data_IF_354753535213
#
_entry.id   IF_354753535213
#
_cell.length_a   1.000
_cell.length_b   1.000
_cell.length_c   1.000
_cell.angle_alpha   90.00
_cell.angle_beta   90.00
_cell.angle_gamma   90.00
#
_symmetry.space_group_name_H-M   'P 1'
#
loop_
_entity.id
_entity.type
_entity.pdbx_description
1 polymer ?
#
# COMPACT_ATOMS: atom_id res chain seq x y z
N UNK A 1 30.59 2.20 -7.25
CA UNK A 1 29.16 1.71 -7.84
C UNK A 1 28.74 2.95 -7.31
N UNK A 2 28.03 3.27 -8.18
CA UNK A 2 26.83 4.16 -8.48
C UNK A 2 25.65 3.81 -7.82
N UNK A 3 25.11 4.45 -6.98
CA UNK A 3 23.37 3.42 -6.48
C UNK A 3 22.95 3.63 -7.87
N UNK A 4 22.06 2.44 -8.14
CA UNK A 4 20.89 2.35 -9.34
C UNK A 4 19.87 3.53 -9.11
N UNK A 5 19.69 4.62 -9.89
CA UNK A 5 18.55 5.45 -10.04
C UNK A 5 17.29 4.83 -9.44
N UNK A 6 16.58 5.63 -8.59
CA UNK A 6 14.88 5.07 -7.70
C UNK A 6 14.13 4.83 -9.03
N UNK A 7 13.58 4.03 -9.04
CA UNK A 7 12.61 3.44 -9.76
C UNK A 7 11.41 5.03 -9.96
N UNK A 8 10.93 5.12 -11.15
CA UNK A 8 9.73 6.15 -11.57
C UNK A 8 8.29 5.33 -11.34
N UNK A 9 7.92 6.09 -10.57
CA UNK A 9 6.48 5.86 -9.75
C UNK A 9 5.36 6.08 -10.71
N UNK A 10 5.88 6.96 -11.64
CA UNK A 10 4.95 7.10 -12.94
C UNK A 10 4.97 6.10 -13.52
N UNK A 11 5.57 5.99 -13.73
CA UNK A 11 5.77 4.51 -15.07
C UNK A 11 5.77 3.28 -14.35
N UNK A 12 6.48 3.40 -13.15
CA UNK A 12 5.46 1.53 -12.58
C UNK A 12 4.30 1.67 -12.33
N UNK A 13 3.72 2.89 -11.85
CA UNK A 13 1.93 2.66 -12.07
C UNK A 13 1.08 3.52 -13.11
N UNK A 14 1.85 3.38 -13.96
CA UNK A 14 1.12 3.90 -15.24
C UNK A 14 -0.46 2.16 -16.26
N UNK A 15 -0.02 1.40 -15.45
CA UNK A 15 -0.89 0.48 -15.43
C UNK A 15 -1.40 0.04 -13.59
N UNK A 16 -2.53 -0.25 -13.69
CA UNK A 16 -2.89 -1.02 -12.15
C UNK A 16 -2.53 -1.88 -11.75
N UNK A 17 -2.30 -2.35 -10.57
CA UNK A 17 -1.75 -3.42 -10.46
C UNK A 17 -2.73 -4.31 -9.41
N UNK A 18 -3.15 -5.76 -9.57
CA UNK A 18 -4.11 -6.40 -8.47
C UNK A 18 -3.31 -8.03 -8.30
N UNK A 19 -4.19 -8.05 -7.35
CA UNK A 19 -3.74 -9.49 -6.85
C UNK A 19 -4.38 -9.75 -5.69
N UNK A 20 -3.69 -10.72 -4.56
CA UNK A 20 -4.21 -11.18 -3.38
C UNK A 20 -3.45 -10.88 -2.19
N UNK A 21 -4.14 -10.60 -0.72
CA UNK A 21 -3.66 -10.64 0.23
C UNK A 21 -3.78 -11.27 0.81
N UNK A 22 -2.14 -12.19 1.72
CA UNK A 22 -2.80 -12.82 2.96
C UNK A 22 -2.37 -12.35 4.75
N UNK A 23 -3.05 -12.81 5.14
CA UNK A 23 -3.09 -12.24 6.96
C UNK A 23 -2.29 -13.06 7.67
N UNK A 24 -1.39 -12.84 8.18
CA UNK A 24 -0.54 -13.62 9.00
C UNK A 24 -0.67 -13.21 10.22
N UNK A 25 -1.39 -13.85 11.53
CA UNK A 25 -2.01 -13.37 12.73
C UNK A 25 -1.21 -13.86 13.99
N UNK A 26 -0.96 -13.59 14.72
CA UNK A 26 -0.23 -13.82 16.02
C UNK A 26 -1.35 -14.58 16.85
N UNK A 27 -0.48 -15.38 17.78
CA UNK A 27 -1.10 -16.57 17.99
C UNK A 27 -2.30 -16.35 18.72
N UNK A 28 -2.02 -14.99 19.56
CA UNK A 28 -3.13 -14.53 21.21
C UNK A 28 -4.09 -13.85 20.02
N UNK A 29 -3.88 -13.48 18.95
CA UNK A 29 -5.28 -13.37 18.02
C UNK A 29 -5.90 -14.27 17.32
N UNK A 30 -5.58 -15.55 17.21
CA UNK A 30 -6.31 -16.39 16.00
C UNK A 30 -7.67 -16.49 16.45
N UNK A 31 -8.52 -16.37 17.78
CA UNK A 31 -10.16 -16.04 17.57
C UNK A 31 -10.62 -15.24 17.16
N UNK A 32 -10.09 -14.10 16.39
CA UNK A 32 -10.41 -13.20 15.87
C UNK A 32 -11.07 -13.33 14.49
N UNK A 33 -12.39 -13.04 14.29
CA UNK A 33 -12.64 -13.25 13.03
C UNK A 33 -12.78 -12.45 11.52
N UNK A 34 -11.43 -12.23 11.68
CA UNK A 34 -10.71 -11.54 10.52
C UNK A 34 -10.67 -12.51 9.07
N UNK A 35 -11.02 -12.03 8.34
CA UNK A 35 -10.33 -12.12 7.07
C UNK A 35 -8.63 -12.77 6.52
N UNK A 36 -8.36 -14.18 6.61
CA UNK A 36 -7.17 -14.36 6.33
C UNK A 36 -6.62 -14.16 4.72
N UNK A 37 -7.32 -13.75 3.80
CA UNK A 37 -7.27 -13.43 2.40
C UNK A 37 -8.02 -12.47 2.05
N UNK A 38 -7.39 -11.99 1.26
CA UNK A 38 -8.75 -10.58 0.18
C UNK A 38 -8.16 -9.84 -0.96
N UNK A 39 -8.91 -10.35 -2.07
CA UNK A 39 -8.45 -9.46 -3.22
C UNK A 39 -7.76 -7.34 -3.07
N UNK A 40 -7.00 -7.24 -3.66
CA UNK A 40 -6.48 -6.20 -3.42
C UNK A 40 -6.19 -5.54 -5.04
N UNK A 41 -6.85 -4.06 -5.59
CA UNK A 41 -6.50 -3.65 -6.54
C UNK A 41 -5.90 -1.79 -5.70
N UNK A 42 -4.40 -1.52 -6.66
CA UNK A 42 -4.16 -0.41 -6.95
C UNK A 42 -3.78 0.15 -8.06
N UNK A 43 -4.15 1.87 -8.48
CA UNK A 43 -4.26 2.34 -9.04
C UNK A 43 -4.14 3.56 -9.13
N UNK A 44 -3.51 4.70 -10.19
CA UNK A 44 -2.49 5.91 -9.91
C UNK A 44 -3.51 6.36 -10.98
N UNK A 45 -3.87 7.81 -10.67
CA UNK A 45 -4.21 8.63 -11.96
C UNK A 45 -3.22 10.17 -11.70
N UNK A 46 -3.31 11.14 -12.46
CA UNK A 46 -2.77 11.97 -12.53
C UNK A 46 -1.38 11.93 -12.71
N UNK A 47 -1.08 11.07 -13.28
CA UNK A 47 0.47 10.92 -14.07
C UNK A 47 1.13 11.85 -14.25
N UNK A 48 0.13 12.67 -15.27
CA UNK A 48 0.51 13.91 -16.04
C UNK A 48 1.01 14.90 -15.04
N UNK A 49 0.66 14.95 -14.42
CA UNK A 49 0.15 16.36 -13.18
C UNK A 49 1.07 15.95 -12.18
N UNK A 50 1.90 14.86 -11.90
CA UNK A 50 2.95 14.36 -10.78
C UNK A 50 4.03 15.64 -9.96
N UNK A 51 3.94 16.42 -10.96
CA UNK A 51 5.11 17.46 -11.15
C UNK A 51 4.27 18.70 -10.42
N UNK A 52 2.98 19.23 -10.30
CA UNK A 52 2.35 20.23 -10.25
C UNK A 52 1.58 20.25 -8.79
N UNK A 53 0.13 18.69 -9.39
CA UNK A 53 -0.11 18.60 -8.01
C UNK A 53 -0.11 17.00 -7.25
N UNK A 54 0.49 16.56 -7.54
CA UNK A 54 0.87 15.01 -7.24
C UNK A 54 -0.14 13.88 -7.68
N UNK A 55 0.24 12.66 -7.31
CA UNK A 55 -0.53 11.62 -7.95
C UNK A 55 -1.53 11.07 -7.21
N UNK A 56 -2.74 10.58 -7.55
CA UNK A 56 -3.68 10.38 -6.65
C UNK A 56 -3.56 8.77 -6.62
N UNK A 57 -3.92 8.07 -5.75
CA UNK A 57 -3.44 6.89 -5.69
C UNK A 57 -4.83 6.44 -5.32
N UNK A 58 -5.64 5.27 -5.65
CA UNK A 58 -7.11 4.52 -5.16
C UNK A 58 -6.63 3.25 -4.97
N UNK A 59 -6.94 2.74 -3.94
CA UNK A 59 -6.77 1.22 -3.39
C UNK A 59 -8.14 0.84 -2.99
N UNK A 60 -8.21 -0.59 -3.19
CA UNK A 60 -9.48 -1.08 -3.34
C UNK A 60 -9.04 -2.52 -3.05
N UNK A 61 -9.64 -3.08 -1.49
CA UNK A 61 -9.54 -4.03 -0.68
C UNK A 61 -10.84 -4.52 -1.33
N UNK A 62 -11.13 -6.14 -1.53
CA UNK A 62 -12.12 -7.02 -1.35
C UNK A 62 -12.39 -7.86 -0.85
N UNK A 63 -13.07 -7.94 0.02
CA UNK A 63 -13.08 -9.09 1.31
C UNK A 63 -14.03 -10.70 0.77
N UNK A 64 -13.56 -11.48 1.40
CA UNK A 64 -14.08 -12.76 0.87
C UNK A 64 -15.97 -12.89 1.02
N UNK A 65 -16.17 -11.85 1.75
CA UNK A 65 -17.49 -11.30 1.93
C UNK A 65 -18.47 -10.89 1.03
N UNK A 66 -17.84 -10.40 0.09
CA UNK A 66 -17.84 -8.89 -1.03
C UNK A 66 -18.34 -7.82 -0.33
N UNK A 67 -17.37 -7.67 0.69
CA UNK A 67 -17.16 -6.23 1.51
C UNK A 67 -16.49 -5.21 0.30
N UNK A 68 -16.17 -4.21 0.07
CA UNK A 68 -14.96 -3.86 -0.41
C UNK A 68 -14.66 -2.33 1.06
N UNK A 69 -13.69 -2.11 0.77
CA UNK A 69 -13.00 -0.68 0.73
C UNK A 69 -12.02 0.06 0.56
N UNK A 70 -12.51 0.96 0.03
CA UNK A 70 -11.84 1.58 -0.85
C UNK A 70 -11.16 2.75 0.16
N UNK A 71 -10.09 3.18 -0.71
CA UNK A 71 -8.87 4.15 0.10
C UNK A 71 -8.51 4.94 -1.12
N UNK A 72 -8.25 6.16 -1.08
CA UNK A 72 -7.69 7.36 -1.84
C UNK A 72 -6.39 8.16 -1.17
N UNK A 73 -5.53 8.26 -1.38
CA UNK A 73 -4.39 8.57 -0.95
C UNK A 73 -3.94 10.19 -2.33
N UNK A 74 -2.99 11.09 -1.56
CA UNK A 74 -2.19 11.95 -2.28
C UNK A 74 -1.00 12.09 -2.21
N UNK A 75 -0.28 11.72 -3.23
CA UNK A 75 1.21 11.35 -3.49
C UNK A 75 1.93 12.71 -3.97
N UNK A 76 2.79 13.61 -3.31
CA UNK A 76 3.76 14.99 -3.98
C UNK A 76 5.28 14.32 -3.94
N UNK A 77 5.70 14.55 -5.13
CA UNK A 77 6.92 14.27 -5.22
C UNK A 77 7.78 15.58 -4.60
N UNK A 78 8.18 15.13 -3.33
CA UNK A 78 9.29 15.90 -2.51
C UNK A 78 10.50 15.97 -2.76
N UNK A 79 11.13 15.03 -3.23
CA UNK A 79 12.74 14.97 -3.58
C UNK A 79 12.65 13.71 -4.64
N UNK A 80 14.25 13.57 -5.52
CA UNK A 80 14.15 12.47 -5.89
C UNK A 80 14.18 11.17 -5.32
N UNK A 81 13.05 10.22 -6.21
CA UNK A 81 12.69 9.07 -4.92
C UNK A 81 11.70 9.56 -3.59
N UNK A 82 11.44 10.83 -3.50
CA UNK A 82 11.05 10.72 -2.05
C UNK A 82 9.86 11.54 -2.16
N UNK A 83 8.48 11.09 -1.59
CA UNK A 83 7.60 11.33 -1.84
C UNK A 83 6.87 11.51 -0.66
N UNK A 84 5.64 12.52 -0.64
CA UNK A 84 4.85 12.87 0.59
C UNK A 84 3.27 12.47 0.44
N UNK A 85 3.44 11.69 1.34
CA UNK A 85 1.95 11.01 0.85
C UNK A 85 0.80 11.16 2.29
N UNK A 86 -0.39 11.39 1.74
CA UNK A 86 -1.23 11.85 2.65
C UNK A 86 -2.97 11.07 2.29
N UNK A 87 -3.93 11.21 3.26
CA UNK A 87 -5.29 10.53 3.33
C UNK A 87 -6.10 10.45 4.24
N UNK A 88 -6.99 10.66 3.97
CA UNK A 88 -8.19 11.49 5.27
C UNK A 88 -7.90 10.14 6.47
N UNK A 89 -7.94 8.75 6.45
CA UNK A 89 -7.61 8.49 7.65
C UNK A 89 -6.06 7.97 8.16
N UNK A 90 -5.49 8.61 7.75
CA UNK A 90 -3.99 8.76 7.63
C UNK A 90 -3.18 10.20 8.59
N UNK A 91 -3.39 10.13 9.47
CA UNK A 91 -3.03 11.32 10.41
C UNK A 91 -1.48 11.62 10.37
N UNK A 92 -1.01 12.72 10.21
CA UNK A 92 0.21 13.40 9.81
C UNK A 92 0.91 12.77 8.18
N UNK A 93 0.11 11.93 7.57
CA UNK A 93 0.81 11.55 6.50
C UNK A 93 1.68 10.44 6.51
N UNK A 94 2.43 10.30 5.39
CA UNK A 94 3.98 9.75 5.57
C UNK A 94 5.10 9.70 4.31
N UNK A 95 6.45 9.47 4.86
CA UNK A 95 7.05 10.13 3.67
C UNK A 95 7.34 8.17 3.07
N UNK A 96 7.33 8.29 2.15
CA UNK A 96 7.82 7.51 1.06
C UNK A 96 8.97 7.33 0.53
N UNK A 97 10.27 6.67 0.65
CA UNK A 97 11.31 6.37 0.01
C UNK A 97 11.28 5.18 -0.98
N UNK A 98 11.99 5.86 -2.04
CA UNK A 98 11.96 4.87 -3.12
C UNK A 98 13.07 4.82 -3.71
N UNK A 99 13.62 3.41 -4.18
CA UNK A 99 14.90 3.06 -4.44
C UNK A 99 14.84 1.87 -5.85
N UNK A 100 15.71 1.06 -6.23
CA UNK A 100 15.82 0.99 -7.88
C UNK A 100 14.83 -0.64 -7.59
N UNK A 101 14.76 -1.24 -6.45
CA UNK A 101 14.03 -2.41 -6.58
C UNK A 101 12.83 -2.20 -5.73
N UNK A 102 12.36 -0.95 -5.37
CA UNK A 102 11.22 -1.19 -4.99
C UNK A 102 11.33 0.60 -3.79
N UNK A 103 9.83 0.35 -2.15
CA UNK A 103 9.80 1.62 -1.92
C UNK A 103 9.21 1.18 -0.72
N UNK A 104 9.36 1.94 0.40
CA UNK A 104 8.94 1.71 2.05
C UNK A 104 8.45 3.10 2.57
N UNK A 105 7.32 2.98 3.27
CA UNK A 105 7.26 4.02 4.07
C UNK A 105 6.42 3.83 5.69
N UNK A 106 6.44 4.30 6.60
CA UNK A 106 6.11 4.21 7.60
C UNK A 106 4.63 5.23 8.44
N UNK A 107 3.81 4.49 8.54
CA UNK A 107 2.48 5.48 8.84
C UNK A 107 1.51 5.03 10.10
N UNK A 108 0.61 6.07 10.27
CA UNK A 108 -0.17 6.02 10.86
C UNK A 108 -1.73 5.96 10.73
N UNK A 109 -2.39 4.80 10.89
CA UNK A 109 -4.08 4.70 10.20
C UNK A 109 -4.93 4.78 11.06
N UNK A 110 -5.88 5.52 11.11
CA UNK A 110 -7.41 5.45 12.01
C UNK A 110 -8.08 4.09 11.75
N UNK A 111 -7.77 2.73 11.53
CA UNK A 111 -8.75 1.77 11.69
C UNK A 111 -9.94 1.30 11.93
N UNK A 112 -10.94 1.58 11.22
CA UNK A 112 -12.86 1.35 11.77
C UNK A 112 -12.39 0.08 12.60
N UNK A 113 -13.00 -0.17 13.69
CA UNK A 113 -13.20 -1.45 14.37
C UNK A 113 -14.65 -1.33 14.81
N UNK A 114 -15.56 -0.44 15.50
CA UNK A 114 -16.98 -0.85 15.41
C UNK A 114 -17.66 0.52 15.47
N UNK A 115 -18.67 0.82 14.81
CA UNK A 115 -19.30 2.42 15.06
C UNK A 115 -18.46 3.11 14.28
N UNK A 116 -18.14 4.11 15.43
CA UNK A 116 -17.68 5.10 15.43
C UNK A 116 -16.35 5.71 16.05
N UNK A 117 -15.70 4.06 16.72
CA UNK A 117 -14.41 3.87 17.03
C UNK A 117 -13.37 3.89 16.04
N UNK A 118 -12.83 4.33 16.21
CA UNK A 118 -11.17 4.61 15.69
C UNK A 118 -10.00 4.40 16.40
N UNK A 119 -8.87 3.39 16.08
CA UNK A 119 -7.64 3.15 16.46
C UNK A 119 -6.57 3.33 15.77
N UNK A 120 -5.30 3.87 16.41
CA UNK A 120 -4.38 4.10 15.37
C UNK A 120 -3.66 2.67 15.13
N UNK A 121 -3.25 2.42 14.43
CA UNK A 121 -2.62 1.19 13.87
C UNK A 121 -1.16 2.00 13.28
N UNK A 122 0.20 1.54 13.86
CA UNK A 122 1.45 1.95 13.11
C UNK A 122 1.42 0.81 12.09
N UNK A 123 1.67 1.08 10.60
CA UNK A 123 2.17 0.41 9.47
C UNK A 123 3.37 0.98 8.78
N UNK A 124 3.88 -0.87 8.88
CA UNK A 124 5.20 -0.35 8.41
C UNK A 124 5.12 -0.94 6.60
N UNK A 125 5.47 -0.47 5.93
CA UNK A 125 5.17 -1.01 4.54
C UNK A 125 6.61 -1.01 3.85
N UNK A 126 6.95 -2.62 3.26
CA UNK A 126 7.95 -2.74 2.38
C UNK A 126 7.43 -3.46 0.97
N UNK A 127 7.75 -2.51 -0.13
CA UNK A 127 7.35 -3.16 -1.25
C UNK A 127 8.72 -3.02 -2.14
N UNK A 128 8.68 -4.63 -3.06
CA UNK A 128 9.60 -5.02 -3.81
C UNK A 128 9.19 -5.24 -5.07
N UNK A 129 10.25 -4.53 -5.83
CA UNK A 129 9.81 -5.38 -7.86
C UNK A 129 10.15 -6.33 -7.77
N UNK A 130 9.55 -7.68 -7.81
CA UNK A 130 10.19 -8.82 -7.95
C UNK A 130 10.76 -8.93 -9.39
N UNK A 131 9.84 -8.90 -10.25
CA UNK A 131 10.08 -8.84 -11.81
C UNK A 131 9.12 -7.58 -12.30
N UNK A 132 9.29 -7.21 -13.78
CA UNK A 132 8.72 -6.18 -13.92
C UNK A 132 6.93 -6.47 -14.08
N UNK A 133 6.95 -7.53 -13.90
CA UNK A 133 4.78 -7.48 -13.95
C UNK A 133 4.48 -8.30 -12.70
N UNK A 134 5.37 -8.28 -11.56
CA UNK A 134 5.05 -8.90 -10.11
C UNK A 134 5.78 -8.03 -8.84
N UNK A 135 5.10 -7.75 -8.30
CA UNK A 135 5.14 -6.24 -6.82
C UNK A 135 4.81 -7.15 -5.78
N UNK A 136 5.83 -7.49 -4.72
CA UNK A 136 5.30 -7.67 -3.26
C UNK A 136 5.67 -6.48 -2.46
N UNK A 137 4.19 -6.39 -1.98
CA UNK A 137 3.86 -5.23 -0.91
C UNK A 137 3.91 -6.28 0.67
N UNK A 138 5.12 -6.37 1.72
CA UNK A 138 4.72 -6.62 2.70
C UNK A 138 4.46 -5.54 3.90
N UNK A 139 3.03 -5.51 4.56
CA UNK A 139 2.66 -4.22 5.88
C UNK A 139 2.54 -4.91 6.86
N UNK A 140 3.24 -4.55 8.12
CA UNK A 140 3.47 -4.91 9.20
C UNK A 140 2.52 -4.02 10.00
N UNK A 141 1.76 -4.64 10.27
CA UNK A 141 0.76 -3.35 11.76
C UNK A 141 0.63 -3.97 13.03
N UNK A 142 0.67 -2.59 13.76
CA UNK A 142 1.73 -2.69 15.17
C UNK A 142 0.08 -1.36 15.80
N UNK A 143 -0.33 -2.51 16.76
CA UNK A 143 -1.22 -1.32 17.86
C UNK A 143 -0.22 -1.11 19.32
N UNK A 144 -0.17 -0.17 19.86
CA UNK A 144 0.12 0.34 20.93
C UNK A 144 2.01 -0.67 20.93
N UNK A 145 2.97 -0.63 19.98
CA UNK A 145 3.29 -1.12 20.17
C UNK A 145 3.89 -3.09 19.88
N UNK A 146 2.68 -3.40 20.16
CA UNK A 146 2.45 -5.01 19.73
C UNK A 146 2.12 -5.40 18.46
N UNK A 147 2.73 -5.83 17.80
CA UNK A 147 2.58 -6.45 16.77
C UNK A 147 1.34 -7.40 16.60
N UNK A 148 -0.12 -6.66 15.42
CA UNK A 148 -1.59 -7.46 15.59
C UNK A 148 -1.83 -8.15 14.13
N UNK A 149 -0.88 -7.76 13.29
CA UNK A 149 -0.88 -8.99 12.21
C UNK A 149 0.19 -8.30 11.26
N UNK A 150 0.19 -9.16 10.03
CA UNK A 150 1.16 -8.77 8.74
C UNK A 150 0.50 -9.32 7.70
N UNK A 151 0.43 -8.27 6.78
CA UNK A 151 -0.09 -9.00 5.55
C UNK A 151 1.16 -8.76 4.53
N UNK A 152 1.07 -9.73 3.83
CA UNK A 152 1.53 -9.83 2.26
C UNK A 152 0.55 -10.02 0.98
N UNK A 153 0.84 -8.97 -0.23
CA UNK A 153 0.36 -9.11 -1.09
C UNK A 153 0.77 -9.09 -2.27
N UNK A 154 0.83 -10.11 -2.74
CA UNK A 154 1.50 -10.59 -4.08
C UNK A 154 0.31 -10.06 -5.10
N UNK A 155 1.03 -8.75 -5.85
CA UNK A 155 0.41 -7.55 -7.14
C UNK A 155 1.24 -8.43 -8.39
N UNK A 156 0.12 -8.39 -9.42
CA UNK A 156 0.49 -8.28 -11.46
C UNK A 156 -0.21 -7.32 -11.42
N UNK A 157 0.82 -6.31 -12.78
CA UNK A 157 0.31 -5.75 -13.69
C UNK A 157 -0.99 -5.80 -14.38
N UNK A 158 -1.97 -5.07 -14.60
CA UNK A 158 -2.87 -5.59 -15.13
C UNK A 158 -3.40 -5.10 -16.28
N UNK A 159 -2.73 -5.53 -17.55
CA UNK A 159 -2.64 -4.60 -19.27
C UNK A 159 -1.30 -5.46 -19.62
N UNK A 160 -0.60 -6.50 -19.36
CA UNK A 160 0.71 -7.11 -19.41
C UNK A 160 -0.21 -8.81 -20.13
N UNK A 161 -1.54 -8.77 -20.09
CA UNK A 161 -2.25 -9.84 -20.37
C UNK A 161 -3.02 -9.96 -21.48
N UNK A 162 -2.08 -9.92 -22.98
CA UNK A 162 -2.82 -9.69 -24.18
C UNK A 162 -2.47 -11.03 -24.89
N UNK A 163 -2.63 -11.96 -24.21
CA UNK A 163 -2.77 -13.48 -25.60
C UNK A 163 -3.48 -14.18 -24.95
#
# INVERSE_FOLDING_TARGET
MNPAAPLDLRELFAHPWQGTATVARPWWLRWFPVATTFAFRTEVSDLDQAETTGLTVHDTTTFPNGRTWQRTMNARLVGEGHWRITAADMPGGTDQHVTADGFRFSYTILAPVLGPLRVPLRCDDEVRLVDPDTMVDTLEMRFLGLRVGRVTMRLRRIGTGAA
#
